data_IF_705257834824
#
_entry.id   IF_705257834824
#
_cell.length_a   1.000
_cell.length_b   1.000
_cell.length_c   1.000
_cell.angle_alpha   90.00
_cell.angle_beta   90.00
_cell.angle_gamma   90.00
#
_symmetry.space_group_name_H-M   'P 1'
#
loop_
_entity.id
_entity.type
_entity.pdbx_description
1 polymer ?
#
# COMPACT_ATOMS: atom_id res chain seq x y z
N UNK A 1 2.85 7.79 -8.69
CA UNK A 1 2.18 6.99 -8.48
C UNK A 1 0.49 6.77 -8.63
N UNK A 2 -0.26 6.10 -8.35
CA UNK A 2 -1.77 5.88 -7.81
C UNK A 2 -2.10 6.54 -6.70
N UNK A 3 -1.15 6.71 -6.01
CA UNK A 3 -1.48 7.51 -4.28
C UNK A 3 -1.40 9.22 -4.79
N UNK A 4 0.17 9.30 -5.85
CA UNK A 4 -0.52 11.19 -6.54
C UNK A 4 -1.28 11.60 -6.87
N UNK A 5 -2.04 10.36 -8.01
CA UNK A 5 -2.69 10.25 -9.06
C UNK A 5 -4.25 11.03 -8.09
N UNK A 6 -4.05 9.88 -6.81
CA UNK A 6 -5.43 10.27 -5.88
C UNK A 6 -5.44 11.71 -5.15
N UNK A 7 -4.33 11.89 -4.78
CA UNK A 7 -4.15 13.16 -3.76
C UNK A 7 -4.42 14.74 -4.92
N UNK A 8 -3.97 14.73 -6.15
CA UNK A 8 -3.64 15.56 -7.28
C UNK A 8 -4.91 15.86 -7.29
N UNK A 9 -6.31 14.97 -7.47
CA UNK A 9 -7.97 15.69 -7.69
C UNK A 9 -8.23 16.04 -6.44
N UNK A 10 -7.43 16.39 -5.20
CA UNK A 10 -8.56 17.22 -4.39
C UNK A 10 -7.90 18.48 -4.66
N UNK A 11 -8.93 19.17 -4.88
CA UNK A 11 -8.96 20.60 -4.42
C UNK A 11 -9.05 21.07 -3.41
N UNK A 12 -9.86 20.56 -2.52
CA UNK A 12 -9.79 21.27 -1.05
C UNK A 12 -10.62 20.21 -0.21
N UNK A 13 -9.94 19.80 1.06
CA UNK A 13 -10.38 18.38 1.81
C UNK A 13 -9.27 18.05 2.34
N UNK A 14 -9.19 17.04 2.74
CA UNK A 14 -7.80 16.25 3.16
C UNK A 14 -8.25 14.82 2.77
N UNK A 15 -7.00 13.96 2.18
CA UNK A 15 -6.45 12.48 1.81
C UNK A 15 -6.57 11.78 2.90
N UNK A 16 -7.13 10.81 3.11
CA UNK A 16 -6.40 9.67 4.34
C UNK A 16 -6.10 8.04 3.67
N UNK A 17 -5.31 8.11 4.05
CA UNK A 17 -4.96 6.48 3.45
C UNK A 17 -4.36 5.59 4.83
N UNK A 18 -5.61 4.83 5.15
CA UNK A 18 -5.23 3.37 5.84
C UNK A 18 -5.15 2.44 5.11
N UNK A 19 -4.09 1.52 5.60
CA UNK A 19 -4.02 -0.11 5.61
C UNK A 19 -2.51 -0.18 6.11
N UNK A 20 -2.56 -1.80 5.90
CA UNK A 20 -1.44 -2.75 6.73
C UNK A 20 -0.44 -2.28 6.15
N UNK A 21 0.25 -1.42 6.42
CA UNK A 21 1.74 -0.59 6.51
C UNK A 21 3.20 -1.16 7.39
N UNK A 22 4.14 -0.30 7.05
CA UNK A 22 5.63 -0.49 6.94
C UNK A 22 5.91 0.89 7.06
N UNK A 23 6.66 1.08 7.53
CA UNK A 23 7.89 2.41 7.20
C UNK A 23 9.22 1.70 7.13
N UNK A 24 10.11 2.71 6.39
CA UNK A 24 11.45 2.19 5.75
C UNK A 24 12.51 1.62 6.86
N UNK A 25 12.41 2.09 8.18
CA UNK A 25 12.61 1.47 9.80
C UNK A 25 12.29 0.57 9.95
N UNK A 26 11.11 0.04 9.70
CA UNK A 26 10.33 -1.29 10.21
C UNK A 26 10.23 -2.58 8.78
N UNK A 27 10.68 -2.21 7.67
CA UNK A 27 10.55 -2.96 6.63
C UNK A 27 10.80 -4.43 6.94
N UNK A 28 9.41 -5.45 6.70
CA UNK A 28 10.08 -6.63 7.09
C UNK A 28 11.14 -7.72 6.30
N UNK A 29 12.23 -8.09 6.59
CA UNK A 29 13.00 -8.72 5.71
C UNK A 29 12.83 -9.58 4.69
N UNK A 30 11.64 -10.19 4.87
CA UNK A 30 11.18 -10.66 3.93
C UNK A 30 10.39 -10.22 2.82
N UNK A 31 10.03 -8.95 3.14
CA UNK A 31 8.56 -8.79 2.21
C UNK A 31 7.27 -9.25 2.99
N UNK A 32 5.88 -8.57 2.01
CA UNK A 32 5.01 -8.66 2.76
C UNK A 32 4.19 -9.74 1.74
N UNK A 33 4.29 -9.98 0.00
CA UNK A 33 3.62 -10.17 -0.38
C UNK A 33 2.54 -11.42 -0.27
N UNK A 34 1.63 -11.45 -0.05
CA UNK A 34 0.60 -12.70 0.52
C UNK A 34 -0.54 -12.78 -0.57
N UNK A 35 -0.80 -14.06 -0.66
CA UNK A 35 -2.06 -14.88 -1.13
C UNK A 35 -3.02 -14.66 -0.17
N UNK A 36 -4.57 -14.34 -0.81
CA UNK A 36 -5.65 -14.93 0.16
C UNK A 36 -6.48 -15.79 -0.79
N UNK A 37 -7.15 -17.10 0.00
CA UNK A 37 -7.88 -17.81 -0.87
C UNK A 37 -9.17 -17.98 0.21
N UNK A 38 -10.37 -17.54 0.01
CA UNK A 38 -11.78 -18.06 1.13
C UNK A 38 -11.17 -17.48 2.23
N UNK A 39 -10.67 -16.61 2.47
CA UNK A 39 -10.43 -15.84 4.21
C UNK A 39 -9.11 -16.39 4.38
N UNK A 40 -8.49 -17.00 4.16
CA UNK A 40 -7.37 -17.52 4.28
C UNK A 40 -5.82 -17.09 3.37
N UNK A 41 -4.82 -16.98 4.54
CA UNK A 41 -3.36 -16.68 4.02
C UNK A 41 -2.67 -18.48 2.88
N UNK A 42 -2.43 -17.90 2.08
CA UNK A 42 -1.95 -18.99 0.81
C UNK A 42 -0.15 -18.41 0.30
N UNK A 43 -0.13 -19.19 -0.32
CA UNK A 43 1.45 -18.86 -1.47
C UNK A 43 0.63 -18.00 -2.00
N UNK A 44 1.58 -16.63 -2.42
CA UNK A 44 1.33 -15.42 -3.55
C UNK A 44 1.33 -15.81 -4.89
N UNK A 45 0.26 -16.47 -5.54
CA UNK A 45 0.72 -17.15 -7.00
C UNK A 45 -0.35 -15.83 -8.43
N UNK A 46 0.65 -15.04 -8.97
CA UNK A 46 -0.19 -14.19 -9.95
C UNK A 46 -1.08 -15.14 -11.27
N UNK A 47 -1.72 -16.22 -10.65
CA UNK A 47 -2.50 -16.53 -11.70
C UNK A 47 -4.29 -16.32 -11.82
N UNK A 48 -4.45 -15.52 -11.38
CA UNK A 48 -5.66 -14.89 -10.77
C UNK A 48 -6.43 -16.56 -10.17
N UNK A 49 -5.99 -16.64 -9.16
CA UNK A 49 -6.42 -17.97 -8.62
C UNK A 49 -6.57 -17.06 -6.86
N UNK A 50 -5.92 -16.51 -6.42
CA UNK A 50 -6.05 -15.84 -5.21
C UNK A 50 -5.97 -14.13 -5.37
N UNK A 51 -6.58 -13.73 -4.52
CA UNK A 51 -6.43 -12.21 -4.15
C UNK A 51 -4.91 -12.16 -4.23
N UNK A 52 -4.21 -11.47 -4.72
CA UNK A 52 -2.67 -10.54 -4.15
C UNK A 52 -2.84 -9.50 -3.04
N UNK A 53 -1.63 -9.36 -1.80
CA UNK A 53 -1.87 -8.11 -0.90
C UNK A 53 -0.03 -8.15 -0.98
N UNK A 54 0.05 -6.85 -0.62
CA UNK A 54 1.40 -6.32 0.26
C UNK A 54 1.15 -5.15 1.01
N UNK A 55 1.97 -5.17 2.34
CA UNK A 55 1.96 -4.07 3.43
C UNK A 55 2.67 -3.27 2.64
N UNK A 56 1.50 -1.65 3.11
CA UNK A 56 2.11 -0.42 1.80
C UNK A 56 3.07 0.21 2.55
N UNK A 57 4.14 0.54 1.75
CA UNK A 57 5.59 1.53 2.38
C UNK A 57 5.28 2.84 2.49
N UNK A 58 4.52 2.97 3.65
CA UNK A 58 3.76 4.46 3.98
C UNK A 58 4.49 5.70 3.87
N UNK A 59 6.07 5.16 4.04
CA UNK A 59 7.11 6.62 3.53
C UNK A 59 7.12 6.88 2.09
N UNK A 60 7.08 6.12 1.26
CA UNK A 60 6.59 6.30 0.24
C UNK A 60 4.95 7.09 -0.51
N UNK A 61 4.55 6.56 0.31
CA UNK A 61 2.65 7.55 0.05
C UNK A 61 3.25 8.90 0.42
N UNK A 62 3.79 9.06 1.95
CA UNK A 62 4.26 10.22 2.38
C UNK A 62 5.10 11.33 1.37
N UNK A 63 6.26 10.39 0.36
CA UNK A 63 7.07 11.61 -0.32
C UNK A 63 6.21 11.38 -1.51
N UNK A 64 5.08 10.99 -1.99
CA UNK A 64 4.37 11.11 -3.46
C UNK A 64 3.31 12.42 -3.13
N UNK A 65 3.05 12.77 -1.79
CA UNK A 65 2.43 14.01 -1.63
C UNK A 65 3.11 15.36 -1.56
N UNK A 66 2.14 16.28 -1.59
CA UNK A 66 3.23 17.74 -1.77
C UNK A 66 3.71 17.89 -1.06
N UNK A 67 4.84 18.83 -0.44
CA UNK A 67 5.95 18.61 0.85
C UNK A 67 4.87 19.59 1.75
N UNK A 68 4.89 19.41 2.80
CA UNK A 68 4.15 20.02 4.04
C UNK A 68 4.93 21.70 3.85
N UNK A 69 3.93 22.72 3.77
CA UNK A 69 4.01 23.71 3.61
C UNK A 69 5.12 24.47 4.53
#
# INVERSE_FOLDING_TARGET
TAWAGAVSRLRRGLAVAVDYAHTAADRPPFGTLTGFRDGRETAPVPDGSCDLTAHVALDACAAAGPAPA
#
